data_IF_593752824442
#
_entry.id   IF_593752824442
#
_cell.length_a   1.000
_cell.length_b   1.000
_cell.length_c   1.000
_cell.angle_alpha   90.00
_cell.angle_beta   90.00
_cell.angle_gamma   90.00
#
_symmetry.space_group_name_H-M   'P 1'
#
loop_
_entity.id
_entity.type
_entity.pdbx_description
1 polymer ?
#
# COMPACT_ATOMS: atom_id res chain seq x y z
N UNK A 1 -6.72 1.30 -10.68
CA UNK A 1 -7.34 2.53 -9.51
C UNK A 1 -7.72 3.53 -10.50
N UNK A 2 -9.05 3.85 -10.29
CA UNK A 2 -9.65 5.13 -10.77
C UNK A 2 -9.35 6.60 -10.26
N UNK A 3 -9.16 7.67 -10.24
CA UNK A 3 -8.11 8.56 -10.13
C UNK A 3 -9.26 9.07 -8.56
N UNK A 4 -10.19 9.23 -8.82
CA UNK A 4 -11.15 9.27 -7.85
C UNK A 4 -10.41 8.62 -6.51
N UNK A 5 -10.84 7.11 -6.47
CA UNK A 5 -10.24 6.12 -5.88
C UNK A 5 -8.93 6.25 -5.03
N UNK A 6 -8.28 6.59 -6.19
CA UNK A 6 -6.80 6.54 -5.86
C UNK A 6 -6.33 8.18 -4.90
N UNK A 7 -7.36 9.31 -5.18
CA UNK A 7 -7.23 10.16 -4.25
C UNK A 7 -7.65 10.36 -2.79
N UNK A 8 -9.02 9.27 -2.90
CA UNK A 8 -9.31 8.81 -1.59
C UNK A 8 -8.30 7.99 -1.06
N UNK A 9 -7.81 6.83 -1.45
CA UNK A 9 -6.89 6.21 -1.03
C UNK A 9 -5.19 7.52 -0.13
N UNK A 10 -4.75 8.55 -0.65
CA UNK A 10 -4.17 9.30 -0.56
C UNK A 10 -4.72 9.96 0.77
N UNK A 11 -5.70 10.26 1.20
CA UNK A 11 -6.30 10.68 1.62
C UNK A 11 -6.48 10.18 3.51
N UNK A 12 -6.95 8.81 2.78
CA UNK A 12 -6.70 7.58 4.33
C UNK A 12 -5.31 7.47 4.60
N UNK A 13 -4.46 7.59 3.68
CA UNK A 13 -2.95 7.55 4.15
C UNK A 13 -2.33 8.64 4.70
N UNK A 14 -3.14 9.82 4.66
CA UNK A 14 -2.14 11.63 4.95
C UNK A 14 -3.05 11.00 6.20
N UNK A 15 -4.40 10.86 6.49
CA UNK A 15 -5.08 10.58 7.84
C UNK A 15 -4.37 9.59 8.75
N UNK A 16 -4.14 8.43 8.69
CA UNK A 16 -3.79 7.13 8.76
C UNK A 16 -2.24 6.61 8.45
N UNK A 17 -1.22 7.00 8.52
CA UNK A 17 0.10 6.85 7.87
C UNK A 17 0.38 5.34 8.68
N UNK A 18 -0.63 4.47 9.78
CA UNK A 18 -0.27 3.40 9.67
C UNK A 18 -1.04 2.39 9.44
N UNK A 19 -2.19 2.59 8.54
CA UNK A 19 -3.02 2.08 8.20
C UNK A 19 -3.06 0.82 7.30
N UNK A 20 -1.53 0.42 7.02
CA UNK A 20 -0.55 -1.06 6.45
C UNK A 20 0.35 -1.72 7.49
N UNK A 21 -0.27 -2.95 7.43
CA UNK A 21 0.93 -3.98 8.21
C UNK A 21 2.21 -3.58 8.08
N UNK A 22 2.87 -3.55 9.02
CA UNK A 22 4.15 -3.71 8.93
C UNK A 22 4.66 -4.42 8.32
N UNK A 23 5.31 -5.19 7.07
CA UNK A 23 6.17 -6.23 6.83
C UNK A 23 7.44 -6.38 7.46
N UNK A 24 7.64 -7.39 8.16
CA UNK A 24 8.77 -7.73 8.97
C UNK A 24 9.89 -7.85 8.23
N UNK A 25 10.39 -7.22 8.76
CA UNK A 25 12.79 -7.70 8.78
C UNK A 25 12.85 -6.27 6.86
N UNK A 26 12.02 -5.51 7.28
CA UNK A 26 12.09 -5.11 5.97
C UNK A 26 12.43 -3.12 6.42
N UNK A 27 12.85 -2.60 7.66
CA UNK A 27 13.14 -1.36 8.52
C UNK A 27 11.85 -0.47 8.67
N UNK A 28 10.51 -0.89 8.52
CA UNK A 28 9.56 -0.55 8.36
C UNK A 28 8.24 -0.37 6.81
N UNK A 29 8.94 -1.26 6.38
CA UNK A 29 7.95 -0.97 4.96
C UNK A 29 6.62 -1.29 5.62
N UNK A 30 5.43 -1.27 4.91
CA UNK A 30 3.92 -1.13 5.01
C UNK A 30 3.14 -2.08 3.96
N UNK A 31 2.05 -2.67 4.00
CA UNK A 31 1.59 -2.98 3.29
C UNK A 31 -0.30 -2.60 3.13
N UNK A 32 -0.85 -2.07 2.79
CA UNK A 32 -2.41 -2.09 2.54
C UNK A 32 -2.92 -2.53 1.78
N UNK A 33 -4.58 -3.06 2.16
CA UNK A 33 -5.17 -3.52 0.97
C UNK A 33 -6.27 -2.79 0.63
N UNK A 34 -6.07 -2.33 -0.39
CA UNK A 34 -7.42 -1.14 -1.17
C UNK A 34 -8.39 -1.73 -1.90
N UNK A 35 -9.74 -1.62 -1.57
CA UNK A 35 -10.77 -2.13 -2.55
C UNK A 35 -10.71 -1.44 -3.61
N UNK A 36 -11.04 -2.30 -4.32
CA UNK A 36 -11.53 -1.80 -6.18
C UNK A 36 -13.13 -0.62 -6.00
N UNK A 37 -12.79 0.57 -6.26
CA UNK A 37 -13.94 0.90 -6.16
C UNK A 37 -14.45 1.06 -7.66
N UNK A 38 -15.80 0.15 -7.65
CA UNK A 38 -16.27 0.00 -9.48
C UNK A 38 -16.24 -1.28 -9.81
N UNK A 39 -17.98 -1.04 -10.88
CA UNK A 39 -18.92 -2.06 -11.05
C UNK A 39 -18.12 -3.37 -11.85
N UNK A 40 -17.37 -3.99 -11.80
CA UNK A 40 -16.77 -5.16 -12.72
C UNK A 40 -15.73 -5.44 -12.27
N UNK A 41 -14.43 -4.79 -11.96
CA UNK A 41 -13.32 -5.17 -11.27
C UNK A 41 -13.14 -5.64 -10.03
N UNK A 42 -13.60 -7.14 -10.31
CA UNK A 42 -13.35 -7.89 -9.23
C UNK A 42 -11.81 -8.14 -9.00
N UNK A 43 -11.13 -7.55 -7.94
CA UNK A 43 -10.22 -7.66 -6.98
C UNK A 43 -9.67 -6.14 -6.58
N UNK A 44 -9.30 -6.18 -5.58
CA UNK A 44 -8.52 -5.28 -4.41
C UNK A 44 -7.20 -5.14 -5.44
N UNK A 45 -6.83 -3.98 -4.99
CA UNK A 45 -5.02 -4.34 -4.56
C UNK A 45 -4.54 -4.11 -3.74
N UNK A 46 -2.94 -4.21 -3.52
CA UNK A 46 -2.49 -4.37 -2.77
C UNK A 46 -1.32 -2.76 -2.83
N UNK A 47 -0.95 -2.33 -1.99
CA UNK A 47 0.06 -1.21 -1.89
C UNK A 47 1.43 -1.06 -1.00
N UNK A 48 2.23 -1.75 -1.38
CA UNK A 48 3.12 -1.31 -0.53
C UNK A 48 3.77 0.46 -0.27
N UNK A 49 4.12 0.37 1.18
CA UNK A 49 4.56 2.13 1.38
C UNK A 49 5.58 1.83 2.40
N UNK A 50 6.05 3.42 2.14
CA UNK A 50 7.08 3.89 3.44
C UNK A 50 6.58 5.23 4.67
N UNK A 51 6.60 5.29 5.51
CA UNK A 51 6.28 6.59 6.10
C UNK A 51 7.54 6.95 6.99
N UNK A 52 7.79 7.72 6.19
CA UNK A 52 9.27 9.12 6.79
C UNK A 52 8.83 9.76 7.30
N UNK A 53 8.60 9.84 9.18
CA UNK A 53 7.90 10.07 9.83
C UNK A 53 8.39 11.60 10.45
N UNK A 54 10.08 11.49 10.15
CA UNK A 54 10.77 12.95 10.09
C UNK A 54 10.88 13.55 8.56
N UNK A 55 9.85 13.32 8.08
CA UNK A 55 9.49 14.44 6.80
C UNK A 55 8.68 14.55 6.74
N UNK A 56 7.43 13.69 7.82
CA UNK A 56 5.78 13.90 7.10
C UNK A 56 5.57 13.20 5.80
N UNK A 57 6.44 12.45 5.51
CA UNK A 57 6.14 12.05 3.87
C UNK A 57 5.94 10.46 3.73
N UNK A 58 4.76 10.04 2.85
CA UNK A 58 4.44 8.56 2.31
C UNK A 58 4.92 8.54 0.97
N UNK A 59 5.81 7.48 0.57
CA UNK A 59 6.40 7.35 -0.32
C UNK A 59 6.02 5.66 -0.82
N UNK A 60 4.76 5.40 -1.83
CA UNK A 60 4.51 4.62 -2.56
C UNK A 60 5.39 3.71 -3.61
N UNK A 61 5.40 2.23 -3.02
CA UNK A 61 6.99 1.55 -3.40
C UNK A 61 6.34 0.90 -4.68
N UNK A 62 5.38 0.34 -4.54
CA UNK A 62 4.44 -0.62 -5.61
C UNK A 62 3.10 -0.83 -5.35
N UNK A 63 2.56 -0.89 -6.23
CA UNK A 63 1.21 -1.60 -6.17
C UNK A 63 0.92 -2.80 -7.38
N UNK A 64 0.40 -3.37 -6.55
CA UNK A 64 -0.26 -4.70 -7.60
C UNK A 64 -1.34 -5.62 -7.11
N UNK A 65 -1.69 -5.96 -8.30
CA UNK A 65 -3.26 -7.19 -8.08
C UNK A 65 -3.81 -8.18 -6.84
N UNK A 66 -4.75 -8.45 -6.45
CA UNK A 66 -5.16 -9.26 -5.35
C UNK A 66 -4.64 -10.50 -5.58
N UNK A 67 -3.74 -11.23 -7.12
CA UNK A 67 -3.87 -12.27 -7.72
C UNK A 67 -2.53 -12.47 -7.34
N UNK A 68 -1.85 -11.20 -7.13
CA UNK A 68 0.21 -11.72 -7.21
C UNK A 68 0.59 -11.62 -5.91
N UNK A 69 1.68 -12.89 -6.00
CA UNK A 69 2.16 -13.28 -4.58
C UNK A 69 1.84 -12.59 -3.38
N UNK A 70 1.61 -12.81 -2.11
CA UNK A 70 1.47 -11.81 -0.98
C UNK A 70 2.73 -10.85 -0.40
N UNK A 71 4.03 -11.74 -0.67
CA UNK A 71 5.27 -11.91 0.50
C UNK A 71 6.10 -11.14 -0.83
N UNK A 72 7.17 -10.31 -0.04
CA UNK A 72 8.47 -9.48 -0.59
C UNK A 72 9.20 -10.77 -0.13
N UNK A 73 9.92 -11.55 -1.36
CA UNK A 73 10.60 -12.74 -1.11
C UNK A 73 11.79 -11.91 -0.34
N UNK A 74 12.47 -12.92 0.79
CA UNK A 74 13.26 -12.59 1.53
C UNK A 74 14.34 -11.43 1.07
N UNK A 75 14.50 -11.84 0.00
CA UNK A 75 16.02 -11.31 -0.55
C UNK A 75 15.28 -9.99 -1.14
N UNK A 76 14.07 -9.61 -1.16
CA UNK A 76 13.69 -8.48 -1.87
C UNK A 76 13.77 -7.57 -0.48
N UNK A 77 13.80 -7.85 0.71
CA UNK A 77 13.78 -7.49 2.52
C UNK A 77 15.21 -6.59 2.60
N UNK A 78 15.80 -6.52 1.84
CA UNK A 78 17.61 -5.84 2.38
C UNK A 78 17.99 -4.89 1.74
#
# INVERSE_FOLDING_TARGET
MADDSYAAFQRALAERPDLGDVIEGTGGIRKVRVASSGDGRRGGSRVIYYHFTSASQIVLLLIYPKNETDDLPADERK
#
